data_IF_223342094202
#
_entry.id   IF_223342094202
#
_cell.length_a   1.000
_cell.length_b   1.000
_cell.length_c   1.000
_cell.angle_alpha   90.00
_cell.angle_beta   90.00
_cell.angle_gamma   90.00
#
_symmetry.space_group_name_H-M   'P 1'
#
loop_
_entity.id
_entity.type
_entity.pdbx_description
1 polymer ?
#
# COMPACT_ATOMS: atom_id res chain seq x y z
N UNK A 1 -10.70 -13.81 -13.79
CA UNK A 1 -10.53 -14.31 -12.66
C UNK A 1 -9.82 -14.07 -11.52
N UNK A 2 -10.84 -14.46 -10.33
CA UNK A 2 -9.99 -14.09 -8.89
C UNK A 2 -8.65 -14.53 -8.32
N UNK A 3 -7.21 -14.21 -9.03
CA UNK A 3 -6.31 -14.58 -8.48
C UNK A 3 -5.89 -14.64 -7.47
N UNK A 4 -5.01 -16.03 -6.70
CA UNK A 4 -4.67 -15.45 -5.65
C UNK A 4 -5.86 -15.53 -4.23
N UNK A 5 -6.62 -15.76 -4.54
CA UNK A 5 -8.21 -15.74 -3.44
C UNK A 5 -7.55 -17.27 -2.36
N UNK A 6 -7.51 -16.97 -1.02
CA UNK A 6 -7.13 -18.30 -0.35
C UNK A 6 -6.15 -18.69 0.00
N UNK A 7 -4.88 -17.55 -0.94
CA UNK A 7 -3.24 -18.34 -1.00
C UNK A 7 -2.90 -18.14 0.69
N UNK A 8 -2.03 -19.51 0.89
CA UNK A 8 -1.55 -19.75 2.37
C UNK A 8 -0.46 -19.29 2.27
N UNK A 9 0.20 -19.12 3.48
CA UNK A 9 1.70 -18.97 3.61
C UNK A 9 2.92 -19.81 2.28
N UNK A 10 3.90 -19.42 2.15
CA UNK A 10 4.87 -20.01 1.24
C UNK A 10 4.20 -19.97 -0.07
N UNK A 11 3.58 -19.12 -0.51
CA UNK A 11 3.39 -19.16 -2.16
C UNK A 11 3.79 -18.01 -2.52
N UNK A 12 4.02 -17.56 -3.76
CA UNK A 12 4.98 -16.78 -3.99
C UNK A 12 3.85 -16.95 -6.20
N UNK A 13 4.09 -15.53 -6.24
CA UNK A 13 3.43 -15.78 -7.84
C UNK A 13 4.04 -14.50 -8.20
N UNK A 14 4.06 -14.12 -9.44
CA UNK A 14 4.64 -13.31 -10.36
C UNK A 14 3.13 -13.02 -11.63
N UNK A 15 2.98 -12.39 -11.83
CA UNK A 15 1.75 -11.78 -12.90
C UNK A 15 2.51 -10.58 -13.61
N UNK A 16 3.38 -11.06 -15.04
CA UNK A 16 2.86 -9.68 -15.97
C UNK A 16 2.07 -10.04 -16.66
N UNK A 17 1.27 -8.67 -16.44
CA UNK A 17 -0.27 -8.01 -16.94
C UNK A 17 -0.81 -7.36 -15.95
N UNK A 18 -2.02 -7.54 -16.08
CA UNK A 18 -3.40 -6.67 -15.01
C UNK A 18 -3.95 -8.29 -14.25
N UNK A 19 -4.68 -7.61 -13.30
CA UNK A 19 -5.45 -8.89 -12.23
C UNK A 19 -7.12 -7.87 -12.54
N UNK A 20 -8.28 -9.00 -12.29
CA UNK A 20 -9.16 -8.68 -11.73
C UNK A 20 -9.73 -8.07 -10.52
N UNK A 21 -10.91 -8.11 -10.25
CA UNK A 21 -11.18 -8.06 -9.37
C UNK A 21 -11.30 -8.96 -8.07
N UNK A 22 -11.70 -8.59 -6.88
CA UNK A 22 -11.05 -9.30 -5.57
C UNK A 22 -9.94 -10.25 -5.70
N UNK A 23 -8.87 -9.76 -6.13
CA UNK A 23 -7.65 -10.53 -6.08
C UNK A 23 -6.63 -10.90 -4.41
N UNK A 24 -6.77 -11.84 -3.98
CA UNK A 24 -6.05 -12.11 -2.47
C UNK A 24 -6.79 -11.48 -1.21
N UNK A 25 -8.46 -11.64 -1.58
CA UNK A 25 -9.46 -11.87 -0.79
C UNK A 25 -9.54 -12.87 -0.14
N UNK A 26 -9.48 -12.64 1.23
CA UNK A 26 -9.18 -13.87 2.37
C UNK A 26 -7.78 -14.39 2.47
N UNK A 27 -7.02 -13.50 2.19
CA UNK A 27 -5.17 -14.29 2.04
C UNK A 27 -4.59 -14.18 3.34
N UNK A 28 -3.57 -15.46 3.75
CA UNK A 28 -3.26 -15.49 4.63
C UNK A 28 -2.31 -15.27 4.73
N UNK A 29 -1.30 -15.44 3.69
CA UNK A 29 0.04 -15.24 3.51
C UNK A 29 0.58 -15.79 2.25
N UNK A 30 2.01 -15.68 1.88
CA UNK A 30 2.33 -15.61 0.38
C UNK A 30 3.06 -14.47 -0.28
N UNK A 31 3.71 -14.46 -1.63
CA UNK A 31 3.76 -13.21 -2.14
C UNK A 31 2.84 -13.09 -3.61
N UNK A 32 2.38 -12.24 -4.09
CA UNK A 32 1.91 -11.80 -5.30
C UNK A 32 2.89 -10.18 -5.96
N UNK A 33 3.56 -10.86 -6.71
CA UNK A 33 4.10 -9.55 -7.66
C UNK A 33 3.00 -9.51 -8.84
N UNK A 34 3.08 -8.37 -8.91
CA UNK A 34 1.97 -7.99 -10.65
C UNK A 34 2.76 -6.31 -11.04
N UNK A 35 3.12 -7.09 -12.38
CA UNK A 35 4.03 -6.04 -13.30
C UNK A 35 3.66 -6.00 -14.61
N UNK A 36 3.29 -4.51 -15.65
CA UNK A 36 2.78 -4.78 -16.77
C UNK A 36 4.00 -5.26 -17.63
N UNK A 37 3.85 -5.56 -18.75
CA UNK A 37 4.69 -6.83 -19.78
C UNK A 37 5.69 -5.78 -20.30
N UNK A 38 6.74 -5.93 -19.61
CA UNK A 38 8.54 -5.46 -20.42
C UNK A 38 7.93 -4.38 -21.81
N UNK A 39 7.27 -4.80 -22.45
CA UNK A 39 7.54 -4.03 -23.88
C UNK A 39 5.94 -2.53 -23.77
N UNK A 40 5.57 -2.68 -22.44
CA UNK A 40 4.55 -1.57 -22.47
C UNK A 40 5.28 0.00 -22.12
N UNK A 41 4.90 0.93 -23.11
CA UNK A 41 4.96 2.56 -23.04
C UNK A 41 4.44 3.35 -22.41
N UNK A 42 3.42 2.85 -21.33
CA UNK A 42 2.90 3.71 -20.74
C UNK A 42 3.37 3.84 -19.03
N UNK A 43 2.91 4.42 -18.77
CA UNK A 43 3.49 5.04 -17.34
C UNK A 43 2.33 4.50 -16.14
N UNK A 44 3.61 3.85 -15.15
CA UNK A 44 2.75 2.64 -14.50
C UNK A 44 1.90 3.10 -13.20
N UNK A 45 2.06 4.87 -12.82
CA UNK A 45 1.51 5.55 -12.11
C UNK A 45 -0.07 6.24 -12.47
N UNK A 46 0.00 5.95 -13.72
CA UNK A 46 -1.35 6.42 -14.35
C UNK A 46 -2.27 5.22 -14.79
N UNK A 47 -2.10 3.88 -14.65
CA UNK A 47 -2.15 2.67 -15.68
C UNK A 47 -3.33 1.88 -14.28
N UNK A 48 -4.33 1.28 -14.31
CA UNK A 48 -4.99 0.43 -13.50
C UNK A 48 -4.34 -1.07 -13.50
N UNK A 49 -3.92 -1.58 -13.10
CA UNK A 49 -3.29 -3.20 -13.01
C UNK A 49 -4.23 -3.93 -12.77
N UNK A 50 -4.72 -3.24 -11.19
CA UNK A 50 -5.21 -4.23 -10.07
C UNK A 50 -6.91 -3.77 -10.11
N UNK A 51 -7.71 -4.83 -9.78
CA UNK A 51 -9.25 -4.42 -10.18
C UNK A 51 -9.38 -3.94 -8.83
N UNK A 52 -10.86 -3.85 -8.70
CA UNK A 52 -11.27 -3.38 -7.41
C UNK A 52 -11.57 -4.53 -6.41
N UNK A 53 -11.81 -3.97 -5.28
CA UNK A 53 -12.11 -4.80 -4.10
C UNK A 53 -10.78 -5.66 -3.63
N UNK A 54 -9.61 -5.85 -3.92
CA UNK A 54 -8.55 -6.63 -3.83
C UNK A 54 -7.87 -6.38 -3.03
N UNK A 55 -7.39 -7.79 -1.82
CA UNK A 55 -7.22 -7.55 -0.30
C UNK A 55 -8.24 -7.87 0.71
N UNK A 56 -9.40 -8.16 0.27
CA UNK A 56 -10.37 -7.85 1.14
C UNK A 56 -10.42 -8.77 1.68
N UNK A 57 -10.42 -8.46 3.69
CA UNK A 57 -10.53 -9.17 4.46
C UNK A 57 -9.23 -10.14 4.52
N UNK A 58 -7.85 -9.91 3.91
CA UNK A 58 -6.60 -10.59 4.15
C UNK A 58 -6.02 -10.10 5.42
N UNK A 59 -5.54 -11.39 5.83
CA UNK A 59 -4.68 -11.50 7.11
C UNK A 59 -3.26 -11.52 7.05
N UNK A 60 -2.74 -12.01 6.15
CA UNK A 60 -1.15 -11.31 5.90
C UNK A 60 -0.80 -11.96 4.50
N UNK A 61 0.59 -12.25 4.39
CA UNK A 61 1.18 -11.71 3.12
C UNK A 61 1.75 -10.80 2.64
N UNK A 62 1.76 -10.37 0.85
CA UNK A 62 2.73 -9.32 0.59
C UNK A 62 2.33 -8.96 -1.06
N UNK A 63 1.53 -7.59 -1.71
CA UNK A 63 1.18 -7.23 -2.90
C UNK A 63 1.78 -6.39 -3.24
N UNK A 64 2.45 -6.24 -4.16
CA UNK A 64 3.33 -5.65 -4.60
C UNK A 64 3.35 -5.50 -6.57
N UNK A 65 2.20 -4.38 -6.42
CA UNK A 65 1.51 -3.88 -7.76
C UNK A 65 2.42 -2.50 -8.25
N UNK A 66 3.35 -2.51 -9.51
CA UNK A 66 3.55 -1.59 -10.70
C UNK A 66 2.83 -1.46 -11.21
N UNK A 67 1.38 -0.34 -10.86
CA UNK A 67 0.29 0.33 -11.61
C UNK A 67 -0.42 0.82 -10.03
N UNK A 68 -1.82 1.25 -10.89
CA UNK A 68 -3.02 1.43 -9.88
C UNK A 68 -3.41 0.36 -9.66
N UNK A 69 -4.48 0.05 -8.33
CA UNK A 69 -5.27 -0.40 -7.75
C UNK A 69 -6.77 0.42 -8.22
N UNK A 70 -7.86 -0.61 -7.92
CA UNK A 70 -9.48 0.10 -7.96
C UNK A 70 -9.31 0.50 -7.03
N UNK A 71 -11.45 0.66 -6.70
CA UNK A 71 -11.85 0.95 -5.61
C UNK A 71 -11.74 -0.10 -4.34
N UNK A 72 -12.10 0.73 -3.10
CA UNK A 72 -11.99 -0.52 -1.75
C UNK A 72 -10.84 -1.53 -1.79
N UNK A 73 -9.58 -1.17 -2.32
CA UNK A 73 -8.48 -1.60 -2.25
C UNK A 73 -8.28 -1.58 -0.72
N UNK A 74 -7.67 -3.05 0.12
CA UNK A 74 -7.43 -3.53 1.68
C UNK A 74 -8.45 -3.47 2.19
N UNK A 75 -10.13 -3.36 2.00
CA UNK A 75 -10.98 -3.28 2.94
C UNK A 75 -10.41 -4.48 3.57
N UNK A 76 -11.10 -3.85 5.11
CA UNK A 76 -11.12 -5.11 6.41
C UNK A 76 -9.64 -5.82 6.26
N UNK A 77 -8.28 -5.34 5.51
CA UNK A 77 -7.44 -5.59 5.62
C UNK A 77 -6.78 -6.03 7.49
N UNK A 78 -6.24 -6.97 7.80
CA UNK A 78 -6.07 -7.48 9.43
C UNK A 78 -4.21 -7.73 9.33
N UNK A 79 -3.68 -7.58 8.33
CA UNK A 79 -2.37 -8.26 8.03
C UNK A 79 -1.25 -7.86 7.12
N UNK A 80 -1.96 -7.70 6.11
CA UNK A 80 -1.30 -7.88 4.18
C UNK A 80 -0.54 -6.47 4.88
N UNK A 81 0.64 -6.41 3.91
CA UNK A 81 1.84 -5.48 3.05
C UNK A 81 1.26 -4.92 1.58
N UNK A 82 1.08 -4.60 1.87
CA UNK A 82 0.67 -3.83 0.21
C UNK A 82 1.17 -2.80 -0.26
N UNK A 83 2.00 -2.80 -1.64
CA UNK A 83 2.70 -1.57 -2.62
C UNK A 83 1.51 -1.32 -3.55
N UNK A 84 1.10 -0.24 -3.73
CA UNK A 84 0.66 0.05 -5.54
C UNK A 84 0.99 1.29 -5.56
N UNK A 85 0.87 1.80 -7.33
CA UNK A 85 1.03 3.21 -7.64
C UNK A 85 0.11 4.30 -7.39
N UNK A 86 -1.35 3.85 -7.19
CA UNK A 86 -2.39 4.59 -6.73
C UNK A 86 -4.09 3.72 -6.39
N UNK A 87 -4.83 4.36 -6.06
CA UNK A 87 -6.05 3.65 -5.76
C UNK A 87 -7.26 4.51 -6.02
N UNK A 88 -8.14 4.05 -5.97
CA UNK A 88 -9.57 4.36 -6.43
C UNK A 88 -10.57 4.95 -4.87
N UNK A 89 -12.10 4.63 -4.87
CA UNK A 89 -12.49 5.25 -3.72
C UNK A 89 -12.19 3.92 -2.38
N UNK A 90 -12.52 4.35 -1.49
CA UNK A 90 -13.07 3.36 -0.18
C UNK A 90 -11.53 2.68 0.65
N UNK A 91 -9.99 3.12 0.16
CA UNK A 91 -9.07 1.89 0.14
C UNK A 91 -8.85 2.38 1.68
N UNK A 92 -8.04 1.16 2.13
CA UNK A 92 -8.16 0.79 3.33
C UNK A 92 -9.42 0.92 4.48
N UNK A 93 -10.64 0.90 4.16
CA UNK A 93 -11.84 0.91 5.26
C UNK A 93 -11.78 -0.23 5.84
N UNK A 94 -12.45 -0.19 7.10
CA UNK A 94 -12.16 -1.20 8.22
C UNK A 94 -11.04 -2.03 8.70
N UNK A 95 -9.77 -0.84 7.69
CA UNK A 95 -8.59 -1.77 7.80
C UNK A 95 -7.94 -2.03 9.17
N UNK A 96 -8.04 -3.18 10.35
CA UNK A 96 -7.20 -3.25 11.77
C UNK A 96 -6.02 -3.56 11.61
N UNK A 97 -4.84 -3.82 10.78
CA UNK A 97 -3.69 -3.99 10.63
C UNK A 97 -2.80 -4.21 9.04
N UNK A 98 -1.98 -4.77 9.17
CA UNK A 98 -0.80 -4.63 7.90
C UNK A 98 -0.32 -3.50 8.20
N UNK A 99 -0.11 -3.11 6.74
CA UNK A 99 0.63 -1.94 5.77
C UNK A 99 0.25 -1.45 4.35
N UNK A 100 -0.21 -0.10 4.55
CA UNK A 100 -0.27 -0.24 3.05
C UNK A 100 0.33 0.89 2.63
N UNK A 101 0.87 0.97 1.25
CA UNK A 101 1.68 1.97 0.41
C UNK A 101 1.19 2.44 -0.67
N UNK A 102 0.79 3.59 -0.96
CA UNK A 102 0.23 4.62 -1.88
C UNK A 102 1.19 5.45 -2.36
N UNK A 103 1.77 4.79 -3.70
CA UNK A 103 2.60 5.97 -4.25
C UNK A 103 2.62 6.90 -5.44
N UNK A 104 1.26 7.26 -5.02
CA UNK A 104 -0.02 8.13 -6.31
C UNK A 104 -1.00 8.51 -5.48
N UNK A 105 -1.91 9.03 -6.76
CA UNK A 105 -3.78 8.98 -6.37
C UNK A 105 -4.03 8.56 -5.97
N UNK A 106 -5.03 8.93 -4.82
CA UNK A 106 -5.84 8.05 -4.14
C UNK A 106 -7.51 8.58 -4.24
N UNK A 107 -8.74 8.16 -4.02
CA UNK A 107 -9.75 8.64 -3.69
C UNK A 107 -10.40 9.20 -2.84
N UNK A 108 -11.45 9.18 -2.32
CA UNK A 108 -11.98 9.98 -1.41
C UNK A 108 -12.61 8.64 -0.15
N UNK A 109 -12.84 9.10 1.32
CA UNK A 109 -12.99 7.84 1.97
C UNK A 109 -11.72 7.20 2.54
N UNK A 110 -10.63 7.84 2.01
CA UNK A 110 -9.44 6.64 2.45
C UNK A 110 -9.25 6.90 4.08
N UNK A 111 -9.41 5.09 4.62
CA UNK A 111 -9.19 4.98 5.85
C UNK A 111 -10.60 5.31 6.48
N UNK A 112 -11.32 5.35 6.01
CA UNK A 112 -12.59 5.24 7.18
C UNK A 112 -13.24 3.99 7.51
N UNK A 113 -13.14 4.07 8.96
CA UNK A 113 -13.54 3.44 9.80
C UNK A 113 -12.41 2.20 10.07
N UNK A 114 -10.76 2.75 9.98
CA UNK A 114 -9.71 2.24 10.23
C UNK A 114 -9.61 1.89 11.97
N UNK A 115 -9.01 1.22 12.28
CA UNK A 115 -8.74 1.20 13.58
C UNK A 115 -7.32 0.63 14.18
N UNK A 116 -6.43 -0.08 12.94
CA UNK A 116 -5.25 -0.62 13.36
C UNK A 116 -4.47 -0.59 11.54
N UNK A 117 -3.36 -0.60 11.73
CA UNK A 117 -2.39 -0.97 10.74
C UNK A 117 -2.22 0.71 10.67
N UNK A 118 -1.54 0.69 9.67
CA UNK A 118 -0.78 1.94 8.87
C UNK A 118 -1.07 2.29 7.33
N UNK A 119 -0.77 3.33 6.49
CA UNK A 119 -0.22 3.52 5.39
C UNK A 119 0.35 4.68 4.91
N UNK A 120 1.09 4.68 4.06
CA UNK A 120 1.74 5.62 3.52
C UNK A 120 0.89 6.36 2.29
N UNK A 121 0.77 7.57 2.05
CA UNK A 121 0.43 8.11 1.29
C UNK A 121 1.12 8.91 0.22
N UNK A 122 1.78 8.48 -0.80
CA UNK A 122 2.43 10.01 -1.60
C UNK A 122 1.67 11.13 -1.97
N UNK A 123 1.50 12.30 -1.83
CA UNK A 123 0.88 13.36 -2.12
C UNK A 123 1.53 14.26 -3.12
N UNK A 124 1.31 14.53 -4.30
CA UNK A 124 1.87 15.35 -4.86
C UNK A 124 1.55 16.70 -5.19
N UNK A 125 -0.06 17.00 -5.27
CA UNK A 125 -1.15 17.79 -5.57
C UNK A 125 -0.99 18.48 -4.17
N UNK A 126 -0.99 17.92 -2.89
CA UNK A 126 -1.52 18.38 -1.67
C UNK A 126 -2.94 18.31 -1.50
N UNK A 127 -3.78 17.48 -2.23
CA UNK A 127 -5.04 17.28 -2.37
C UNK A 127 -5.61 15.90 -1.15
N UNK A 128 -4.56 15.28 -0.70
CA UNK A 128 -4.69 14.23 0.63
C UNK A 128 -5.60 14.10 1.70
N UNK A 129 -5.18 15.60 2.24
CA UNK A 129 -5.82 16.42 3.06
C UNK A 129 -7.75 16.23 3.65
N UNK A 130 -7.90 16.29 1.89
CA UNK A 130 -9.90 16.54 1.84
C UNK A 130 -10.11 14.97 1.17
N UNK A 131 -9.20 13.93 1.32
CA UNK A 131 -9.56 12.79 0.59
C UNK A 131 -9.37 11.50 1.43
N UNK A 132 -8.88 11.90 3.00
CA UNK A 132 -9.39 10.72 3.66
C UNK A 132 -9.98 10.99 4.83
N UNK A 133 -10.59 10.26 5.41
CA UNK A 133 -11.82 10.18 6.71
C UNK A 133 -11.32 10.86 8.01
N UNK A 134 -11.73 11.96 7.86
CA UNK A 134 -11.26 12.72 9.46
C UNK A 134 -11.75 12.11 10.92
N UNK A 135 -12.87 11.42 10.61
CA UNK A 135 -13.48 10.81 12.09
C UNK A 135 -12.59 9.88 12.86
N UNK A 136 -11.62 9.10 12.26
CA UNK A 136 -10.84 7.92 13.48
C UNK A 136 -9.57 7.99 12.68
N UNK A 137 -9.07 8.62 11.43
CA UNK A 137 -7.37 8.55 11.34
C UNK A 137 -6.73 10.13 11.47
N UNK A 138 -5.55 9.95 11.58
CA UNK A 138 -5.07 11.31 11.45
C UNK A 138 -3.89 10.73 10.42
N UNK A 139 -3.45 11.97 10.07
CA UNK A 139 -2.10 12.04 9.19
C UNK A 139 -1.19 12.90 9.45
N UNK A 140 -0.17 12.24 9.17
CA UNK A 140 1.17 13.08 9.84
C UNK A 140 2.40 12.75 8.94
N UNK A 141 3.39 13.98 8.64
CA UNK A 141 4.52 14.22 7.45
C UNK A 141 5.65 13.38 8.60
N UNK A 142 6.59 12.82 7.64
CA UNK A 142 7.41 11.99 8.06
C UNK A 142 9.40 12.78 7.56
N UNK A 143 8.78 13.83 9.00
CA UNK A 143 10.06 14.60 8.66
C UNK A 143 10.87 15.34 10.30
N UNK A 144 10.41 14.12 11.03
CA UNK A 144 10.88 14.55 12.64
C UNK A 144 11.46 13.10 13.25
N UNK A 145 12.42 13.30 14.26
CA UNK A 145 12.82 12.55 14.87
C UNK A 145 12.05 11.16 15.23
N UNK A 146 10.72 11.40 15.88
CA UNK A 146 9.86 10.46 15.68
C UNK A 146 9.53 9.47 14.75
N UNK A 147 9.14 10.02 13.57
CA UNK A 147 8.94 9.44 12.61
C UNK A 147 9.89 9.01 11.71
N UNK A 148 11.53 8.94 12.03
CA UNK A 148 12.48 8.59 11.87
C UNK A 148 12.49 6.48 11.22
N UNK A 149 12.25 6.64 12.43
CA UNK A 149 11.87 4.55 12.03
C UNK A 149 10.87 4.49 10.61
N UNK A 150 9.99 5.54 11.17
CA UNK A 150 8.53 4.92 9.52
C UNK A 150 9.61 5.44 8.22
N UNK A 151 10.40 6.64 7.95
CA UNK A 151 10.85 6.87 7.00
C UNK A 151 12.08 6.05 6.76
N UNK A 152 12.75 5.32 7.13
CA UNK A 152 13.73 3.75 7.40
C UNK A 152 12.70 2.90 6.27
N UNK A 153 12.02 2.67 7.53
CA UNK A 153 11.04 1.71 7.02
C UNK A 153 10.34 1.65 5.28
N UNK A 154 9.99 3.03 5.16
CA UNK A 154 9.16 3.40 4.03
C UNK A 154 10.12 3.46 2.49
N UNK A 155 11.68 3.57 3.18
CA UNK A 155 12.68 3.47 1.88
C UNK A 155 12.84 1.69 1.70
N UNK A 156 12.72 0.64 2.50
CA UNK A 156 12.89 -0.59 2.83
C UNK A 156 11.68 -0.98 1.74
N UNK A 157 10.99 -0.65 1.87
CA UNK A 157 9.90 -0.61 1.23
C UNK A 157 9.31 -0.41 -0.44
N UNK A 158 10.20 0.82 -0.59
CA UNK A 158 9.79 1.22 -1.47
C UNK A 158 11.08 0.28 -2.44
N UNK A 159 11.89 -0.27 -2.30
CA UNK A 159 13.66 -0.44 -2.48
C UNK A 159 12.71 -2.28 -2.63
N UNK A 160 12.27 -2.85 -2.19
CA UNK A 160 11.59 -4.27 -2.11
C UNK A 160 10.69 -4.26 -3.52
N UNK A 161 9.67 -3.06 -3.07
CA UNK A 161 8.78 -3.08 -4.76
C UNK A 161 9.65 -3.11 -5.35
N UNK A 162 10.64 -1.59 -5.95
CA UNK A 162 11.80 -1.77 -7.12
C UNK A 162 12.31 -2.86 -7.55
N UNK A 163 12.76 -3.82 -6.70
CA UNK A 163 13.57 -5.22 -7.25
C UNK A 163 12.61 -6.55 -7.37
N UNK A 164 11.37 -6.12 -6.91
CA UNK A 164 10.22 -7.01 -7.44
C UNK A 164 9.91 -6.79 -8.75
N UNK A 165 9.50 -5.47 -8.79
CA UNK A 165 8.39 -4.97 -9.65
C UNK A 165 9.09 -4.81 -11.12
N UNK A 166 10.04 -4.06 -11.09
CA UNK A 166 11.24 -3.20 -11.82
C UNK A 166 10.52 -1.73 -11.88
N UNK A 167 9.15 -1.16 -10.94
CA UNK A 167 8.67 -0.49 -11.15
C UNK A 167 10.19 1.10 -11.64
N UNK A 168 9.39 1.89 -12.47
CA UNK A 168 10.33 3.33 -12.83
C UNK A 168 9.92 4.03 -12.21
N UNK A 169 8.56 4.37 -11.92
CA UNK A 169 8.09 4.96 -10.68
C UNK A 169 8.58 5.39 -9.31
N UNK A 170 8.52 4.03 -8.74
CA UNK A 170 9.10 3.50 -7.53
C UNK A 170 10.87 3.73 -7.61
N UNK A 171 11.59 3.64 -8.25
CA UNK A 171 13.31 3.97 -8.45
C UNK A 171 13.31 5.40 -8.92
N UNK A 172 12.70 5.96 -9.40
CA UNK A 172 12.93 7.85 -9.63
C UNK A 172 12.06 8.21 -8.28
N UNK A 173 11.78 7.66 -7.44
CA UNK A 173 11.20 8.41 -6.08
C UNK A 173 12.22 7.78 -5.14
N UNK A 174 12.97 6.72 -5.04
CA UNK A 174 14.49 6.44 -4.48
C UNK A 174 15.67 6.85 -4.82
N UNK A 175 15.89 7.22 -6.27
CA UNK A 175 16.76 8.16 -6.87
C UNK A 175 16.79 9.39 -6.18
N UNK A 176 15.48 10.29 -5.63
CA UNK A 176 15.30 11.55 -4.80
C UNK A 176 14.31 11.20 -3.75
N UNK A 177 14.49 10.61 -3.03
CA UNK A 177 13.95 10.07 -1.64
C UNK A 177 13.83 11.05 -0.97
N UNK A 178 15.00 11.90 -0.29
CA UNK A 178 14.91 13.01 0.19
C UNK A 178 13.97 14.01 -0.08
N UNK A 179 13.46 14.38 -1.61
CA UNK A 179 12.87 14.80 -2.06
C UNK A 179 11.53 14.47 -2.36
N UNK A 180 11.37 13.21 -2.03
CA UNK A 180 9.72 12.73 -2.24
C UNK A 180 9.44 12.76 -0.86
N UNK A 181 10.25 12.13 0.21
CA UNK A 181 9.66 11.97 1.53
C UNK A 181 8.92 12.56 2.09
N UNK A 182 9.42 14.20 2.44
CA UNK A 182 8.17 15.37 2.87
C UNK A 182 7.26 15.44 2.27
N UNK A 183 7.01 14.87 0.77
CA UNK A 183 5.65 14.59 -0.20
C UNK A 183 4.69 13.65 0.89
N UNK A 184 5.09 12.16 1.81
CA UNK A 184 4.26 11.51 1.94
C UNK A 184 3.88 11.89 3.39
N UNK A 185 2.54 11.57 3.48
CA UNK A 185 1.85 11.27 4.46
C UNK A 185 1.82 9.47 5.02
N UNK A 186 2.39 9.73 6.48
CA UNK A 186 1.83 8.35 7.57
C UNK A 186 0.43 8.60 7.95
N UNK A 187 -0.50 7.46 7.64
CA UNK A 187 -1.82 7.31 8.07
C UNK A 187 -2.16 6.63 9.17
N UNK A 188 -2.40 7.03 10.23
CA UNK A 188 -2.75 5.70 11.12
C UNK A 188 -4.09 6.54 11.72
N UNK A 189 -4.34 4.79 12.66
CA UNK A 189 -5.70 5.31 13.57
C UNK A 189 -5.74 6.72 14.73
N UNK A 190 -6.28 7.08 15.06
CA UNK A 190 -5.95 8.24 16.06
C UNK A 190 -5.56 7.41 17.18
N UNK A 191 -6.13 6.87 18.07
CA UNK A 191 -6.09 6.12 18.83
C UNK A 191 -4.49 5.41 19.32
N UNK A 192 -3.71 4.81 17.96
CA UNK A 192 -2.59 3.96 18.07
C UNK A 192 -1.60 4.89 18.37
N UNK A 193 -0.15 4.54 18.89
CA UNK A 193 0.70 4.82 19.25
C UNK A 193 1.77 4.38 18.22
N UNK A 194 2.72 5.82 17.75
CA UNK A 194 3.73 5.35 16.79
C UNK A 194 4.63 4.19 16.62
N UNK A 195 4.90 4.53 17.78
CA UNK A 195 5.68 3.25 18.25
C UNK A 195 5.29 2.05 18.40
N UNK A 196 5.05 1.77 18.91
CA UNK A 196 3.84 0.88 19.19
C UNK A 196 3.48 -0.21 18.18
N UNK A 197 3.01 0.86 16.78
CA UNK A 197 2.85 0.16 15.30
C UNK A 197 3.87 -0.43 14.40
N UNK A 198 5.02 0.48 14.87
CA UNK A 198 6.48 0.46 14.03
C UNK A 198 6.87 -0.86 15.07
N UNK A 199 6.70 -1.21 16.53
CA UNK A 199 7.35 -2.05 16.90
C UNK A 199 6.73 -3.80 16.84
N UNK A 200 5.32 -3.07 16.33
CA UNK A 200 4.33 -4.55 15.97
C UNK A 200 4.79 -5.48 14.42
N UNK A 201 5.18 -4.71 13.69
CA UNK A 201 5.43 -4.71 12.24
C UNK A 201 7.24 -5.31 12.39
N UNK A 202 7.95 -5.07 13.33
CA UNK A 202 9.34 -5.70 13.46
C UNK A 202 8.92 -6.96 14.12
N UNK A 203 7.97 -7.22 14.93
CA UNK A 203 7.74 -8.50 15.69
C UNK A 203 7.02 -9.62 15.01
N UNK A 204 6.38 -9.41 13.47
CA UNK A 204 5.87 -10.72 13.41
C UNK A 204 6.35 -11.36 12.07
N UNK A 205 6.88 -12.58 12.67
CA UNK A 205 7.58 -13.12 11.86
C UNK A 205 7.14 -13.89 10.48
N UNK A 206 7.97 -13.62 9.51
CA UNK A 206 7.45 -14.07 7.90
C UNK A 206 6.88 -14.69 7.68
#
# INVERSE_FOLDING_TARGET
>A
HAGGVWMAGGVGRCIDGDVNDYVGKGWTGGKLVIYPPKCSEFKTQDTSIVGNTCLYGATGGKLLAAGRAGERFAVRNSGTHAVVEGTGDHCCEYMTGGMVCVLGKTGYNFGAGMTGGFAYVLDLDNSFVDLYNHELVDINRINNEFTEGYRNHLRGVITEFVAETGSAWGQEILEDFDGFVGKFWLVKPKAADLQQLLDNMRTRPE
#
